data_IF_606211225344
#
_entry.id   IF_606211225344
#
_cell.length_a   1.000
_cell.length_b   1.000
_cell.length_c   1.000
_cell.angle_alpha   90.00
_cell.angle_beta   90.00
_cell.angle_gamma   90.00
#
_symmetry.space_group_name_H-M   'P 1'
#
loop_
_entity.id
_entity.type
_entity.pdbx_description
1 polymer ?
#
# COMPACT_ATOMS: atom_id res chain seq x y z
N UNK A 1 18.22 0.38 -9.33
CA UNK A 1 16.84 -0.57 -8.60
C UNK A 1 16.70 -0.37 -7.61
N UNK A 2 15.58 0.31 -6.49
CA UNK A 2 15.44 0.28 -5.30
C UNK A 2 15.74 -1.36 -4.63
N UNK A 3 16.54 -1.34 -3.64
CA UNK A 3 16.64 -2.17 -2.77
C UNK A 3 15.10 -2.43 -1.82
N UNK A 4 14.71 -3.48 -1.23
CA UNK A 4 13.42 -3.79 -0.09
C UNK A 4 13.35 -2.70 0.89
N UNK A 5 14.76 -2.30 1.51
CA UNK A 5 15.40 -1.62 2.18
C UNK A 5 14.63 -0.07 2.18
N UNK A 6 15.37 -0.06 1.32
CA UNK A 6 14.77 1.25 0.81
C UNK A 6 13.18 1.46 0.15
N UNK A 7 12.75 0.30 -0.29
CA UNK A 7 11.14 0.73 -0.04
C UNK A 7 10.32 0.97 1.35
N UNK A 8 11.12 0.21 1.97
CA UNK A 8 10.30 0.36 3.51
C UNK A 8 10.72 1.86 3.73
N UNK A 9 12.23 2.09 4.01
CA UNK A 9 11.98 3.31 4.44
C UNK A 9 11.36 4.70 3.52
N UNK A 10 11.03 4.45 2.35
CA UNK A 10 10.42 5.19 1.80
C UNK A 10 8.61 5.36 2.38
N UNK A 11 8.24 4.20 2.36
CA UNK A 11 6.74 4.08 2.79
C UNK A 11 6.12 4.12 4.21
N UNK A 12 7.98 3.76 5.23
CA UNK A 12 7.36 3.94 6.57
C UNK A 12 7.57 5.79 6.91
N UNK A 13 8.37 6.58 5.79
CA UNK A 13 8.63 7.90 6.47
C UNK A 13 7.17 9.30 5.73
N UNK A 14 6.53 8.08 4.50
CA UNK A 14 4.92 8.63 4.47
C UNK A 14 4.04 8.30 5.32
N UNK A 15 3.38 9.88 5.47
CA UNK A 15 1.82 10.09 6.73
C UNK A 15 0.81 9.10 5.59
N UNK A 16 0.03 8.45 6.62
CA UNK A 16 -1.13 7.51 6.00
C UNK A 16 -1.98 8.63 6.75
N UNK A 17 -3.71 8.65 6.20
CA UNK A 17 -4.70 9.04 6.77
C UNK A 17 -5.20 7.76 7.48
N UNK A 18 -6.37 8.52 8.60
CA UNK A 18 -6.58 7.60 8.83
C UNK A 18 -8.27 6.65 8.27
N UNK A 19 -8.29 5.22 8.11
CA UNK A 19 -9.64 4.73 8.17
C UNK A 19 -11.00 5.37 8.20
N UNK A 20 -11.36 5.47 6.95
CA UNK A 20 -13.17 6.56 7.42
C UNK A 20 -13.83 5.76 7.69
N UNK A 21 -13.92 4.09 7.77
CA UNK A 21 -14.14 3.40 8.38
C UNK A 21 -14.53 2.74 9.71
N UNK A 22 -13.04 2.61 10.13
CA UNK A 22 -12.45 2.10 11.66
C UNK A 22 -11.35 2.96 12.22
N UNK A 23 -11.17 4.30 11.69
CA UNK A 23 -10.23 4.97 12.12
C UNK A 23 -9.13 4.86 12.69
N UNK A 24 -8.27 3.72 12.04
CA UNK A 24 -7.47 2.89 12.28
C UNK A 24 -6.10 3.62 11.49
N UNK A 25 -4.77 4.48 12.05
CA UNK A 25 -3.74 4.80 10.73
C UNK A 25 -2.77 3.60 10.65
N UNK A 26 -2.84 2.74 11.83
CA UNK A 26 -1.58 1.77 11.94
C UNK A 26 -1.88 0.90 10.75
N UNK A 27 -3.02 0.24 10.38
CA UNK A 27 -3.71 -0.75 9.50
C UNK A 27 -4.33 -0.35 8.16
N UNK A 28 -3.55 0.87 7.41
CA UNK A 28 -3.42 1.30 6.54
C UNK A 28 -2.25 1.02 5.34
N UNK A 29 -2.89 0.65 4.58
CA UNK A 29 -1.23 0.72 3.47
C UNK A 29 -1.79 1.02 2.30
N UNK A 30 -0.68 1.66 1.41
CA UNK A 30 -0.71 2.14 0.07
C UNK A 30 -0.95 0.84 -0.83
N UNK A 31 -2.11 1.42 -2.05
CA UNK A 31 -2.76 0.49 -2.77
C UNK A 31 -1.14 0.79 -4.01
N UNK A 32 -0.67 -0.14 -4.46
CA UNK A 32 0.56 -0.34 -5.63
C UNK A 32 -0.50 -0.59 -6.58
N UNK A 33 -0.32 0.07 -7.92
CA UNK A 33 -0.84 -0.40 -9.11
C UNK A 33 -0.11 -1.04 -10.02
N UNK A 34 0.12 -1.50 -11.04
CA UNK A 34 1.05 -2.30 -12.57
C UNK A 34 1.88 -2.74 -12.19
N UNK A 35 3.06 -3.23 -13.03
CA UNK A 35 3.55 -4.59 -12.95
C UNK A 35 5.16 -3.94 -11.88
N UNK A 36 4.97 -5.17 -10.62
CA UNK A 36 5.47 -4.64 -9.89
C UNK A 36 7.21 -4.98 -10.02
N UNK A 37 8.21 -4.48 -9.74
CA UNK A 37 9.57 -5.08 -9.40
C UNK A 37 9.45 -6.24 -8.39
N UNK A 38 10.37 -6.98 -8.60
CA UNK A 38 10.63 -8.48 -7.70
C UNK A 38 11.17 -7.84 -6.50
N UNK A 39 12.08 -6.67 -6.03
CA UNK A 39 11.80 -5.99 -4.65
C UNK A 39 10.51 -5.41 -4.02
N UNK A 40 9.60 -4.77 -5.09
CA UNK A 40 8.04 -4.36 -4.32
C UNK A 40 7.50 -5.87 -4.18
N UNK A 41 7.59 -6.41 -4.50
CA UNK A 41 6.92 -7.71 -4.49
C UNK A 41 7.38 -8.48 -3.32
N UNK A 42 8.86 -8.67 -2.71
CA UNK A 42 9.17 -9.30 -1.87
C UNK A 42 9.12 -8.56 -0.73
N UNK A 43 8.85 -6.87 -0.78
CA UNK A 43 8.51 -5.92 -0.12
C UNK A 43 6.98 -5.89 0.60
N UNK A 44 6.25 -6.43 -0.30
CA UNK A 44 4.68 -6.58 0.15
C UNK A 44 4.28 -7.84 0.67
N UNK A 45 5.33 -9.15 0.72
CA UNK A 45 4.69 -10.01 1.43
C UNK A 45 5.16 -10.01 2.73
N UNK A 46 5.99 -8.71 3.41
CA UNK A 46 6.35 -8.40 4.56
C UNK A 46 5.33 -8.35 5.63
N UNK A 47 5.46 -8.89 6.96
CA UNK A 47 4.22 -8.87 7.54
C UNK A 47 3.97 -7.37 8.51
N UNK A 48 5.17 -6.53 8.61
CA UNK A 48 5.19 -4.88 8.77
C UNK A 48 4.79 -4.18 7.54
N UNK A 49 4.56 -4.66 6.10
CA UNK A 49 5.04 -4.16 5.28
C UNK A 49 3.67 -2.99 4.39
N UNK A 50 3.82 -1.29 4.41
CA UNK A 50 2.67 -0.99 4.25
C UNK A 50 2.56 -0.36 3.06
N UNK A 51 2.68 -1.46 2.23
CA UNK A 51 1.61 -1.41 0.82
C UNK A 51 1.36 -2.80 0.78
N UNK A 52 0.19 -2.85 -0.23
CA UNK A 52 -0.34 -3.96 -1.27
C UNK A 52 -0.38 -3.62 -2.43
N UNK A 53 0.04 -4.76 -3.04
CA UNK A 53 -0.14 -4.92 -4.53
C UNK A 53 -1.46 -5.31 -4.90
N UNK A 54 -2.18 -4.00 -6.00
CA UNK A 54 -3.06 -4.16 -6.49
C UNK A 54 -2.93 -4.86 -7.51
N UNK A 55 -4.10 -4.30 -8.92
CA UNK A 55 -4.43 -5.19 -9.87
C UNK A 55 -3.27 -4.12 -10.98
N UNK A 56 -3.72 -4.17 -12.42
CA UNK A 56 -4.30 -2.88 -13.43
C UNK A 56 -5.09 -1.71 -13.02
N UNK A 57 -4.48 -0.98 -13.52
CA UNK A 57 -5.58 0.16 -13.33
C UNK A 57 -6.60 0.30 -14.79
N UNK A 58 -7.75 0.01 -14.32
CA UNK A 58 -8.82 0.24 -15.37
C UNK A 58 -9.34 1.57 -15.83
N UNK A 59 -9.92 2.39 -14.84
CA UNK A 59 -10.33 3.61 -14.69
C UNK A 59 -9.51 4.95 -13.79
N UNK A 60 -8.34 5.73 -14.27
CA UNK A 60 -7.89 6.53 -13.77
C UNK A 60 -8.07 7.19 -12.36
N UNK A 61 -9.31 7.53 -13.03
CA UNK A 61 -10.28 8.63 -11.97
C UNK A 61 -11.49 8.13 -10.76
N UNK A 62 -11.10 6.75 -10.78
CA UNK A 62 -12.00 5.85 -9.58
C UNK A 62 -11.08 4.58 -9.23
N UNK A 63 -9.73 5.21 -8.24
CA UNK A 63 -8.66 4.57 -8.18
C UNK A 63 -8.46 4.74 -6.63
N UNK A 64 -8.64 3.55 -5.47
CA UNK A 64 -8.41 3.78 -4.31
C UNK A 64 -6.79 3.34 -4.08
N UNK A 65 -6.55 4.25 -3.41
CA UNK A 65 -4.98 4.58 -3.51
C UNK A 65 -4.58 4.01 -1.97
N UNK A 66 -5.91 3.63 -0.96
CA UNK A 66 -4.95 3.38 0.31
C UNK A 66 -5.92 2.12 0.54
N UNK A 67 -5.70 1.20 1.55
CA UNK A 67 -6.79 -0.29 2.10
C UNK A 67 -6.56 -0.47 3.75
N UNK A 68 -7.08 -0.25 4.09
CA UNK A 68 -7.69 -0.77 5.51
C UNK A 68 -7.56 -2.44 5.68
N UNK A 69 -6.10 -2.65 6.03
CA UNK A 69 -6.16 -4.32 6.42
C UNK A 69 -7.65 -5.02 7.58
N UNK A 70 -7.71 -3.95 8.29
CA UNK A 70 -9.23 -4.77 8.94
C UNK A 70 -10.56 -4.51 8.95
N UNK A 71 -10.71 -3.10 8.12
CA UNK A 71 -12.00 -3.44 7.60
C UNK A 71 -12.15 -3.86 6.00
N UNK A 72 -11.12 -4.57 5.61
CA UNK A 72 -11.01 -4.94 4.03
C UNK A 72 -11.29 -3.93 3.24
N UNK A 73 -11.42 -2.54 3.03
CA UNK A 73 -11.63 -1.37 2.39
C UNK A 73 -10.63 -0.60 2.00
N UNK A 74 -11.17 -0.37 0.04
CA UNK A 74 -10.26 0.35 -0.69
C UNK A 74 -10.57 1.93 -0.58
N UNK A 75 -9.97 2.87 -0.39
CA UNK A 75 -10.47 3.80 -0.08
C UNK A 75 -9.28 4.95 -0.77
#
# INVERSE_FOLDING_TARGET
MQSVEELAAYYEAKPRPECPSCHSAERVAFIVMGRPTANLVAYAERPDSRIRLGGCLVDPDNNPRLYCRSCKLAF
#
